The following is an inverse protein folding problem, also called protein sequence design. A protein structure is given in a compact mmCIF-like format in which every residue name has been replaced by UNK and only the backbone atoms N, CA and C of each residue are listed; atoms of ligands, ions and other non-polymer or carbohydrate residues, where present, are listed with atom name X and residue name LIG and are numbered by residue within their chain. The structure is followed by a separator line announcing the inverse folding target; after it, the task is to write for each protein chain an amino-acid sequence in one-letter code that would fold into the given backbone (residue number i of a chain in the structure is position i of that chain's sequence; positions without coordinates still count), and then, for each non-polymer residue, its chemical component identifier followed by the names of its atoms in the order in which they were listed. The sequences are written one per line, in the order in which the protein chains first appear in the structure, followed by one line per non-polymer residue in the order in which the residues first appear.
data_IF_063386681592
#
_entry.id   IF_063386681592
#
_cell.length_a   1.000
_cell.length_b   1.000
_cell.length_c   1.000
_cell.angle_alpha   90.00
_cell.angle_beta   90.00
_cell.angle_gamma   90.00
#
_symmetry.space_group_name_H-M   'P 1'
#
loop_
_entity.id
_entity.type
_entity.pdbx_description
1 polymer ?
#
# COMPACT_ATOMS: atom_id res chain seq x y z
N UNK A 1 8.35 -11.32 -53.74
CA UNK A 1 8.95 -12.40 -52.22
C UNK A 1 10.30 -11.86 -52.00
N UNK A 2 9.62 -10.38 -51.40
CA UNK A 2 9.72 -10.17 -49.52
C UNK A 2 11.40 -9.87 -49.23
N UNK A 3 12.15 -8.83 -49.61
CA UNK A 3 13.22 -8.21 -48.48
C UNK A 3 12.96 -7.94 -47.13
N UNK A 4 11.72 -8.32 -47.09
CA UNK A 4 11.69 -7.98 -45.57
C UNK A 4 11.83 -8.97 -43.91
N UNK A 5 12.22 -9.93 -44.57
CA UNK A 5 12.36 -11.22 -43.96
C UNK A 5 13.57 -11.24 -44.00
N UNK A 6 14.84 -10.64 -44.12
CA UNK A 6 16.19 -10.53 -44.13
C UNK A 6 16.76 -9.94 -43.44
N UNK A 7 16.19 -8.66 -43.16
CA UNK A 7 16.91 -7.61 -41.92
C UNK A 7 16.26 -8.00 -40.30
N UNK A 8 15.62 -9.24 -39.72
CA UNK A 8 14.93 -9.31 -38.68
C UNK A 8 16.45 -10.19 -38.37
N UNK A 9 17.09 -10.88 -39.10
CA UNK A 9 17.99 -12.30 -38.88
C UNK A 9 19.66 -11.76 -38.58
N UNK A 10 19.60 -10.71 -39.37
CA UNK A 10 21.07 -9.65 -38.95
C UNK A 10 21.36 -8.74 -37.87
N UNK A 11 20.51 -8.34 -37.30
CA UNK A 11 20.48 -8.14 -35.55
C UNK A 11 20.60 -9.04 -34.09
N UNK A 12 20.24 -10.41 -34.71
CA UNK A 12 20.52 -11.08 -33.95
C UNK A 12 22.00 -12.13 -33.57
N UNK A 13 22.32 -11.85 -34.96
CA UNK A 13 23.63 -12.56 -34.82
C UNK A 13 24.70 -11.55 -34.34
N UNK A 14 24.74 -9.83 -34.28
CA UNK A 14 25.44 -8.84 -33.72
C UNK A 14 25.68 -8.99 -31.79
N UNK A 15 24.73 -9.21 -31.37
CA UNK A 15 24.59 -9.34 -29.95
C UNK A 15 25.61 -10.81 -29.13
N UNK A 16 25.61 -11.62 -30.12
CA UNK A 16 25.97 -13.14 -29.68
C UNK A 16 27.75 -12.82 -29.51
N UNK A 17 29.08 -11.84 -30.00
CA UNK A 17 29.81 -11.95 -30.72
C UNK A 17 30.56 -11.04 -29.46
N UNK A 18 29.98 -10.28 -28.65
CA UNK A 18 30.52 -9.06 -27.82
C UNK A 18 30.87 -10.32 -26.38
N UNK A 19 30.29 -11.36 -25.76
CA UNK A 19 30.95 -11.77 -24.75
C UNK A 19 31.96 -12.98 -24.42
N UNK A 20 33.00 -13.47 -25.51
CA UNK A 20 34.18 -14.03 -25.41
C UNK A 20 35.21 -13.20 -25.63
N UNK A 21 35.79 -12.38 -25.07
CA UNK A 21 36.85 -11.76 -25.25
C UNK A 21 37.48 -10.96 -23.72
N UNK A 22 37.66 -11.89 -23.10
CA UNK A 22 38.56 -11.15 -21.74
C UNK A 22 38.42 -12.21 -21.10
N UNK A 23 39.71 -13.12 -21.09
CA UNK A 23 40.90 -13.98 -20.83
C UNK A 23 41.63 -15.20 -21.14
N UNK A 24 42.41 -14.20 -20.67
CA UNK A 24 44.30 -14.86 -21.01
C UNK A 24 45.34 -14.20 -21.28
N UNK A 25 46.06 -13.31 -20.34
CA UNK A 25 47.21 -14.27 -20.09
C UNK A 25 48.83 -13.87 -20.86
N UNK A 26 49.28 -12.86 -19.65
CA UNK A 26 50.73 -13.11 -19.44
C UNK A 26 51.95 -12.41 -20.44
N UNK A 27 52.67 -11.72 -19.93
CA UNK A 27 54.32 -11.60 -19.51
C UNK A 27 54.40 -10.18 -19.94
N UNK A 28 55.39 -9.53 -18.87
CA UNK A 28 56.71 -9.04 -19.03
C UNK A 28 56.97 -7.94 -20.15
N UNK A 29 57.86 -6.78 -19.64
CA UNK A 29 59.25 -6.71 -18.27
C UNK A 29 58.77 -5.25 -17.90
N UNK A 30 59.89 -4.76 -17.17
CA UNK A 30 60.23 -3.65 -16.41
C UNK A 30 60.43 -2.19 -17.09
N UNK A 31 60.51 -1.40 -16.52
CA UNK A 31 60.92 -0.37 -16.07
C UNK A 31 60.87 0.89 -15.07
N UNK A 32 61.77 1.07 -14.05
CA UNK A 32 61.71 1.13 -12.95
C UNK A 32 61.65 2.43 -12.75
N UNK A 33 60.83 3.39 -11.46
CA UNK A 33 61.51 4.55 -10.93
C UNK A 33 60.46 4.52 -9.61
N UNK A 34 61.38 4.94 -8.73
CA UNK A 34 61.81 4.93 -7.07
C UNK A 34 60.83 6.42 -6.94
N UNK A 35 59.54 6.18 -5.97
CA UNK A 35 59.59 7.47 -4.65
C UNK A 35 59.08 6.43 -3.70
N UNK A 36 59.78 6.84 -2.43
CA UNK A 36 59.58 6.29 -1.22
C UNK A 36 58.39 6.99 -0.64
N UNK A 37 57.11 6.35 0.10
CA UNK A 37 56.39 6.93 0.98
C UNK A 37 56.23 6.06 1.86
N UNK A 38 56.61 6.58 3.39
CA UNK A 38 56.18 6.18 4.74
C UNK A 38 54.73 5.40 4.71
N UNK A 39 55.01 3.71 5.65
CA UNK A 39 54.21 3.07 5.89
C UNK A 39 53.44 4.12 6.98
N UNK A 40 52.50 4.48 7.64
CA UNK A 40 51.75 4.27 8.79
C UNK A 40 51.06 3.54 9.09
N UNK A 41 51.46 2.60 10.43
CA UNK A 41 50.86 1.15 11.04
C UNK A 41 50.10 2.32 11.63
N UNK A 42 48.69 1.54 11.03
CA UNK A 42 47.66 2.25 12.35
C UNK A 42 47.04 0.96 13.19
N UNK A 43 47.71 -0.16 14.07
CA UNK A 43 47.13 -0.89 14.98
C UNK A 43 45.78 -0.54 15.08
N UNK A 44 44.94 -0.78 14.08
CA UNK A 44 43.21 -0.69 14.97
C UNK A 44 43.76 -2.11 16.08
N UNK A 45 43.27 -1.95 17.08
CA UNK A 45 42.71 -2.75 18.83
C UNK A 45 41.20 -2.62 18.49
N UNK A 46 40.76 -3.49 17.65
CA UNK A 46 39.29 -4.17 17.58
C UNK A 46 39.62 -4.73 19.56
N UNK A 47 39.19 -3.42 20.00
CA UNK A 47 38.72 -4.42 21.34
C UNK A 47 37.17 -4.84 21.10
N UNK A 48 37.10 -6.28 20.81
CA UNK A 48 36.15 -7.02 21.23
C UNK A 48 35.53 -7.02 22.34
N UNK A 49 34.17 -6.40 23.11
CA UNK A 49 33.89 -6.23 23.90
C UNK A 49 32.34 -7.11 23.96
N UNK A 50 33.23 -8.29 24.29
CA UNK A 50 32.45 -9.76 24.39
C UNK A 50 31.21 -9.02 25.47
N UNK A 51 30.23 -8.29 25.02
CA UNK A 51 29.26 -8.38 26.25
C UNK A 51 28.32 -9.48 26.30
N UNK A 52 28.50 -10.58 26.88
CA UNK A 52 27.52 -11.86 27.00
C UNK A 52 26.85 -11.27 27.98
N UNK A 53 25.74 -10.74 27.28
CA UNK A 53 24.26 -10.55 27.72
C UNK A 53 23.23 -11.75 26.99
N UNK A 54 22.66 -12.48 27.68
CA UNK A 54 22.14 -13.18 26.88
C UNK A 54 21.22 -12.86 26.41
N UNK A 55 21.12 -11.80 25.20
CA UNK A 55 20.18 -11.38 24.41
C UNK A 55 19.24 -12.56 24.49
N UNK A 56 17.80 -12.16 24.81
CA UNK A 56 16.65 -12.53 24.91
C UNK A 56 16.15 -12.61 22.80
N UNK A 57 16.65 -13.21 22.86
CA UNK A 57 15.81 -12.95 21.17
C UNK A 57 16.17 -11.71 20.20
N UNK A 58 15.84 -11.43 19.09
CA UNK A 58 15.92 -10.99 17.90
C UNK A 58 14.50 -9.85 17.39
N UNK A 59 14.17 -9.35 16.82
CA UNK A 59 13.39 -9.08 15.99
C UNK A 59 13.70 -8.91 14.53
N UNK A 60 13.26 -9.13 13.14
CA UNK A 60 13.12 -8.74 12.21
C UNK A 60 12.08 -8.44 11.37
N UNK A 61 11.75 -7.18 11.55
CA UNK A 61 10.52 -6.94 11.05
C UNK A 61 10.47 -6.21 9.31
N UNK A 62 9.95 -7.25 8.36
CA UNK A 62 9.55 -6.98 7.14
C UNK A 62 8.28 -6.31 7.03
N UNK A 63 8.53 -4.42 6.72
CA UNK A 63 7.78 -3.68 6.78
C UNK A 63 7.39 -3.43 5.18
N UNK A 64 6.07 -2.79 5.15
CA UNK A 64 4.94 -3.20 3.99
C UNK A 64 5.37 -1.46 3.48
N UNK A 65 5.41 -0.58 4.25
CA UNK A 65 4.94 0.97 3.76
C UNK A 65 6.63 1.68 3.25
N UNK A 66 6.76 1.92 2.48
CA UNK A 66 8.13 2.47 1.92
C UNK A 66 8.34 3.61 2.40
N UNK A 67 6.77 4.51 2.31
CA UNK A 67 7.03 6.04 3.01
C UNK A 67 7.49 6.07 4.54
N UNK A 68 7.60 5.15 5.14
CA UNK A 68 7.80 4.99 6.31
C UNK A 68 9.05 4.52 7.10
N UNK A 69 9.98 4.17 6.14
CA UNK A 69 11.62 3.11 6.01
C UNK A 69 12.41 3.86 7.25
N UNK A 70 12.64 5.08 7.06
CA UNK A 70 13.22 5.95 7.82
C UNK A 70 12.62 6.14 9.58
N UNK A 71 11.26 6.52 9.43
CA UNK A 71 10.87 6.05 10.56
C UNK A 71 11.05 4.77 11.36
N UNK A 72 10.37 3.80 10.87
CA UNK A 72 10.83 2.69 11.28
C UNK A 72 12.05 2.37 11.73
N UNK A 73 13.20 2.50 10.71
CA UNK A 73 14.55 2.29 11.21
C UNK A 73 14.99 3.28 12.27
N UNK A 74 14.96 4.52 12.26
CA UNK A 74 14.79 5.16 13.82
C UNK A 74 14.34 4.66 14.79
N UNK A 75 12.92 4.57 15.01
CA UNK A 75 12.11 3.95 16.10
C UNK A 75 13.06 2.18 16.97
N UNK A 76 13.06 1.58 15.61
CA UNK A 76 14.22 0.66 16.13
C UNK A 76 15.13 0.51 16.34
N UNK A 77 16.33 1.77 16.03
CA UNK A 77 17.52 2.09 16.70
C UNK A 77 17.18 2.92 18.44
N UNK A 78 15.96 3.23 18.64
CA UNK A 78 15.95 4.15 20.02
C UNK A 78 15.28 2.41 20.82
N UNK A 79 15.30 1.66 20.35
CA UNK A 79 14.39 0.41 21.05
C UNK A 79 15.63 -0.10 21.26
N UNK A 80 16.65 -0.68 20.39
CA UNK A 80 17.94 -1.62 20.58
C UNK A 80 18.94 -0.39 21.55
N UNK A 81 18.93 0.45 21.45
CA UNK A 81 19.98 1.56 22.23
C UNK A 81 18.92 1.16 24.15
N UNK A 82 17.83 1.32 24.17
CA UNK A 82 16.64 0.96 25.14
C UNK A 82 17.31 -0.07 25.82
N UNK A 83 17.01 -1.33 24.99
CA UNK A 83 16.45 -2.07 26.04
C UNK A 83 17.74 -3.26 25.41
N UNK A 84 19.03 -3.25 24.55
CA UNK A 84 19.53 -4.35 24.28
C UNK A 84 19.53 -5.11 22.98
N UNK A 85 18.08 -5.29 22.63
CA UNK A 85 17.37 -5.79 21.58
C UNK A 85 17.81 -6.19 20.31
N UNK A 86 18.24 -6.63 19.56
CA UNK A 86 18.64 -6.27 18.34
C UNK A 86 16.83 -6.04 17.53
N UNK A 87 16.73 -4.69 16.95
CA UNK A 87 15.49 -4.76 15.67
C UNK A 87 15.84 -4.31 14.52
N UNK A 88 15.76 -5.54 13.32
CA UNK A 88 15.90 -5.37 11.46
C UNK A 88 14.95 -4.53 11.48
N UNK A 89 14.70 -4.05 10.59
CA UNK A 89 13.89 -3.56 9.87
C UNK A 89 14.09 -3.35 8.28
N UNK A 90 13.80 -4.56 7.36
CA UNK A 90 14.16 -4.63 5.98
C UNK A 90 12.42 -3.91 5.66
N UNK A 91 12.50 -2.91 4.39
CA UNK A 91 11.27 -2.72 3.95
C UNK A 91 11.10 -3.06 2.70
N UNK A 92 9.96 -3.77 2.06
CA UNK A 92 9.67 -4.00 0.67
C UNK A 92 9.61 -3.23 -0.37
N UNK A 93 9.62 -2.88 -1.73
CA UNK A 93 9.32 -1.93 -2.12
C UNK A 93 7.74 -1.96 -3.27
N UNK A 94 7.53 -1.11 -3.41
CA UNK A 94 6.06 -0.41 -3.43
C UNK A 94 5.77 -2.03 -4.54
N UNK A 95 4.45 -2.11 -4.11
CA UNK A 95 3.93 -3.13 -5.03
C UNK A 95 4.80 -4.54 -4.84
N UNK A 96 5.71 -4.66 -4.07
CA UNK A 96 6.27 -5.76 -4.00
C UNK A 96 6.54 -6.68 -2.86
N UNK A 97 5.46 -6.08 -2.27
CA UNK A 97 5.86 -6.45 -0.43
C UNK A 97 5.15 -8.02 -0.70
N UNK A 98 4.22 -8.78 -1.06
CA UNK A 98 4.12 -10.50 -1.27
C UNK A 98 4.89 -10.97 -1.77
N UNK A 99 5.47 -10.69 -2.91
CA UNK A 99 7.00 -11.43 -3.38
C UNK A 99 8.25 -11.17 -2.58
N UNK A 100 8.14 -10.26 -1.69
CA UNK A 100 9.47 -9.87 -0.76
C UNK A 100 9.30 -10.93 0.41
N UNK A 101 7.92 -10.84 0.88
CA UNK A 101 7.47 -11.65 2.10
C UNK A 101 7.72 -13.33 1.81
N UNK A 102 6.92 -13.87 0.48
CA UNK A 102 7.46 -15.31 0.33
C UNK A 102 9.02 -15.59 0.15
N UNK A 103 9.82 -14.64 -0.44
CA UNK A 103 11.40 -15.12 -0.31
C UNK A 103 11.70 -14.91 0.83
N UNK A 104 11.58 -13.97 1.68
CA UNK A 104 12.13 -13.82 3.36
C UNK A 104 11.54 -14.96 4.08
N UNK A 105 10.44 -15.45 4.02
CA UNK A 105 9.61 -16.46 4.57
C UNK A 105 10.77 -17.59 4.49
N UNK A 106 11.09 -18.20 2.85
CA UNK A 106 11.91 -19.18 2.74
C UNK A 106 13.16 -19.21 3.33
N UNK A 107 13.61 -17.84 3.94
CA UNK A 107 15.02 -17.89 4.73
C UNK A 107 15.07 -18.91 5.98
N UNK A 108 16.17 -19.47 6.32
CA UNK A 108 17.04 -19.47 7.99
C UNK A 108 16.84 -18.74 9.01
N UNK A 109 16.80 -17.41 8.43
CA UNK A 109 16.05 -15.79 9.00
C UNK A 109 15.15 -15.21 8.46
N UNK A 110 14.20 -16.28 8.64
CA UNK A 110 12.82 -15.64 8.05
C UNK A 110 12.53 -14.26 9.14
N UNK A 111 11.27 -13.01 8.76
CA UNK A 111 10.72 -12.29 9.51
C UNK A 111 10.01 -12.99 10.98
N UNK A 112 10.80 -12.70 12.25
CA UNK A 112 9.42 -12.36 13.31
C UNK A 112 8.41 -11.63 12.96
N UNK A 113 8.17 -10.23 12.43
CA UNK A 113 7.07 -9.60 12.53
C UNK A 113 6.68 -9.34 10.93
N UNK A 114 5.93 -9.62 10.30
CA UNK A 114 5.29 -9.28 9.12
C UNK A 114 4.35 -8.51 9.07
N UNK A 115 3.75 -8.32 8.32
CA UNK A 115 2.26 -8.16 7.93
C UNK A 115 0.64 -8.41 6.44
N UNK A 116 -0.44 -8.81 6.94
CA UNK A 116 -1.06 -8.77 6.08
C UNK A 116 -2.19 -7.97 5.67
N UNK A 117 -2.42 -7.87 4.43
CA UNK A 117 -3.46 -6.88 3.94
C UNK A 117 -5.04 -7.36 4.20
N UNK A 118 -5.41 -7.16 4.99
CA UNK A 118 -6.94 -7.82 5.54
C UNK A 118 -6.78 -8.98 5.78
N UNK A 119 -8.14 -9.87 5.83
CA UNK A 119 -8.37 -10.68 5.53
C UNK A 119 -8.15 -12.38 4.52
N UNK A 120 -8.13 -11.14 3.00
CA UNK A 120 -7.81 -11.60 1.94
C UNK A 120 -6.56 -11.53 1.77
N UNK A 121 -5.24 -10.85 2.36
CA UNK A 121 -3.66 -11.17 2.78
C UNK A 121 -3.88 -12.49 3.54
N UNK A 122 -4.47 -12.64 5.19
CA UNK A 122 -4.60 -13.16 5.99
C UNK A 122 -4.71 -14.77 5.34
N UNK A 123 -5.79 -14.82 4.49
CA UNK A 123 -5.48 -16.25 3.73
C UNK A 123 -4.58 -16.71 3.28
N UNK A 124 -3.44 -16.28 3.09
CA UNK A 124 -2.35 -16.71 2.25
C UNK A 124 -1.28 -16.96 3.60
N UNK A 125 -1.25 -16.30 4.84
CA UNK A 125 -0.70 -16.39 5.77
C UNK A 125 -0.76 -16.49 6.87
N UNK A 126 -1.90 -17.16 7.34
CA UNK A 126 -2.86 -17.45 8.87
C UNK A 126 -1.86 -18.36 9.58
N UNK A 127 -1.00 -19.99 8.58
CA UNK A 127 -0.63 -21.03 9.25
C UNK A 127 0.62 -20.25 10.12
N UNK A 128 1.09 -18.97 9.39
CA UNK A 128 2.22 -19.01 9.82
C UNK A 128 2.19 -17.24 11.12
N UNK A 129 0.83 -17.20 10.93
CA UNK A 129 0.66 -16.61 12.25
C UNK A 129 0.35 -16.83 13.76
N UNK A 130 1.14 -16.54 14.58
CA UNK A 130 0.92 -16.75 16.13
C UNK A 130 -0.16 -16.44 17.10
N UNK A 131 -1.02 -16.86 17.40
CA UNK A 131 -1.96 -16.58 18.65
C UNK A 131 -2.02 -15.63 19.38
N UNK A 132 -2.24 -14.33 19.19
CA UNK A 132 -2.03 -13.42 20.38
C UNK A 132 -2.99 -12.92 21.00
N UNK A 133 -4.04 -14.02 21.07
CA UNK A 133 -4.96 -13.32 22.24
C UNK A 133 -4.65 -13.68 23.58
N UNK A 134 -3.56 -14.09 23.82
CA UNK A 134 -2.56 -13.93 25.42
C UNK A 134 -1.82 -12.59 25.17
N UNK A 135 -1.43 -12.32 24.44
CA UNK A 135 -0.64 -11.00 24.80
C UNK A 135 -1.16 -9.98 25.16
N UNK A 136 -0.13 -9.33 25.79
CA UNK A 136 0.38 -7.74 26.19
C UNK A 136 -0.54 -6.46 25.02
N UNK A 137 0.32 -6.49 23.95
CA UNK A 137 -0.08 -5.95 23.01
C UNK A 137 -1.39 -5.43 22.27
N UNK A 138 -2.20 -6.90 22.21
CA UNK A 138 -3.50 -7.55 22.02
C UNK A 138 -4.02 -6.25 22.69
N UNK A 139 -4.07 -6.41 24.16
CA UNK A 139 -4.95 -6.15 25.01
C UNK A 139 -4.85 -5.08 25.09
N UNK A 140 -3.86 -4.21 24.66
CA UNK A 140 -3.85 -2.83 24.05
C UNK A 140 -4.65 -1.83 23.10
N UNK A 141 -5.87 -3.00 22.25
CA UNK A 141 -6.31 -2.37 21.20
C UNK A 141 -7.45 -1.90 21.81
N UNK A 142 -8.19 -0.69 21.15
CA UNK A 142 -9.12 0.03 21.76
C UNK A 142 -10.56 -1.41 21.82
N UNK A 143 -10.73 -1.65 20.62
CA UNK A 143 -11.57 -2.43 20.07
C UNK A 143 -11.21 -4.13 19.17
N UNK A 144 -12.15 -4.90 19.65
CA UNK A 144 -11.32 -6.48 19.01
C UNK A 144 -11.96 -6.27 17.39
N UNK A 145 -12.53 -5.00 16.79
CA UNK A 145 -13.10 -5.02 15.51
C UNK A 145 -11.33 -4.57 14.72
N UNK A 146 -10.31 -4.35 15.53
CA UNK A 146 -9.23 -4.29 15.13
C UNK A 146 -8.24 -5.36 15.02
N UNK A 147 -8.67 -6.81 15.16
CA UNK A 147 -8.13 -8.10 15.29
C UNK A 147 -8.96 -8.84 14.27
N UNK A 148 -8.09 -9.60 13.49
CA UNK A 148 -8.52 -10.93 12.70
C UNK A 148 -8.26 -12.13 13.40
N UNK A 149 -9.20 -13.03 13.39
CA UNK A 149 -9.31 -13.94 13.51
C UNK A 149 -9.44 -15.44 12.87
N UNK A 150 -9.07 -16.44 13.23
CA UNK A 150 -9.02 -18.21 12.74
C UNK A 150 -9.60 -18.52 13.86
N UNK A 151 -11.47 -18.76 13.46
CA UNK A 151 -11.67 -19.38 14.97
C UNK A 151 -11.53 -18.90 16.27
N UNK A 152 -11.13 -19.15 16.87
CA UNK A 152 -10.99 -18.62 18.60
C UNK A 152 -9.68 -17.78 18.71
N UNK A 153 -8.39 -18.09 17.44
CA UNK A 153 -7.47 -17.14 17.85
C UNK A 153 -7.08 -15.41 17.01
N UNK A 154 -6.65 -14.95 17.73
CA UNK A 154 -6.02 -14.02 17.08
C UNK A 154 -4.94 -14.04 16.54
N UNK A 155 -5.22 -13.73 14.92
CA UNK A 155 -3.86 -14.17 14.53
C UNK A 155 -3.25 -12.96 14.33
N UNK A 156 -3.50 -11.37 13.75
CA UNK A 156 -3.22 -10.35 13.89
C UNK A 156 -4.11 -9.14 13.76
N UNK A 157 -3.19 -8.20 14.28
CA UNK A 157 -3.67 -6.52 14.81
C UNK A 157 -3.54 -5.62 13.92
N UNK A 158 -4.43 -4.82 13.66
CA UNK A 158 -4.10 -3.46 12.97
C UNK A 158 -3.41 -2.72 13.87
N UNK A 159 -2.39 -1.91 12.83
CA UNK A 159 -1.70 -1.06 13.59
C UNK A 159 -1.80 0.34 13.22
N UNK A 160 -2.62 0.60 12.30
CA UNK A 160 -3.20 1.68 11.82
C UNK A 160 -4.23 1.94 11.53
N UNK A 161 -5.35 3.03 11.30
CA UNK A 161 -6.40 3.30 10.96
C UNK A 161 -5.97 4.71 9.78
N UNK A 162 -6.84 4.37 8.55
CA UNK A 162 -6.16 5.93 7.69
C UNK A 162 -7.33 5.53 7.00
N UNK A 163 -7.61 6.74 6.72
CA UNK A 163 -8.43 7.69 5.68
C UNK A 163 -7.45 8.14 4.24
N UNK A 164 -8.87 7.92 3.00
CA UNK A 164 -8.66 7.88 1.61
C UNK A 164 -9.86 9.20 1.18
N UNK A 165 -9.42 9.32 0.10
CA UNK A 165 -10.24 10.48 -1.02
C UNK A 165 -9.38 11.25 -2.22
N UNK A 166 -9.45 12.06 -2.74
CA UNK A 166 -9.21 13.25 -3.38
C UNK A 166 -8.35 14.47 -2.63
N UNK A 167 -7.12 14.12 -2.71
CA UNK A 167 -6.10 15.25 -2.34
C UNK A 167 -6.16 16.13 -3.40
N UNK A 168 -6.01 17.51 -2.92
CA UNK A 168 -5.91 18.73 -3.94
C UNK A 168 -5.11 19.92 -3.73
N UNK A 169 -4.69 19.99 -4.67
CA UNK A 169 -3.85 21.66 -4.18
C UNK A 169 -4.57 23.20 -4.05
N UNK A 170 -5.15 23.82 -2.74
CA UNK A 170 -5.72 24.90 -2.55
C UNK A 170 -5.48 25.99 -3.42
N UNK A 171 -4.18 26.38 -3.51
CA UNK A 171 -3.84 27.28 -4.42
C UNK A 171 -4.21 27.20 -6.06
N UNK A 172 -3.72 26.06 -6.22
CA UNK A 172 -4.27 25.56 -8.00
C UNK A 172 -5.45 25.39 -7.93
N UNK A 173 -6.66 25.26 -6.92
CA UNK A 173 -8.08 25.18 -7.24
C UNK A 173 -8.90 26.86 -7.28
N UNK A 174 -7.84 27.64 -6.28
CA UNK A 174 -8.60 28.69 -6.01
C UNK A 174 -7.95 29.92 -7.64
N UNK A 175 -6.93 29.09 -8.18
CA UNK A 175 -6.50 29.90 -9.44
C UNK A 175 -7.24 29.79 -10.27
N UNK A 176 -8.07 28.47 -10.23
CA UNK A 176 -9.07 27.85 -11.30
C UNK A 176 -10.29 28.57 -10.91
N UNK A 177 -10.57 29.56 -9.86
CA UNK A 177 -11.84 30.03 -9.62
C UNK A 177 -12.58 29.00 -8.72
N UNK A 178 -12.26 28.38 -8.19
CA UNK A 178 -12.94 27.38 -7.13
C UNK A 178 -12.39 27.03 -5.76
N UNK A 179 -13.29 26.76 -4.71
CA UNK A 179 -13.09 26.00 -3.88
C UNK A 179 -13.53 25.28 -3.36
N UNK A 180 -13.33 24.21 -1.93
CA UNK A 180 -13.69 22.76 -1.45
C UNK A 180 -15.66 23.39 -1.76
N UNK A 181 -16.37 23.95 -1.33
CA UNK A 181 -17.61 24.50 -1.47
C UNK A 181 -18.12 24.64 -2.65
N UNK A 182 -17.39 24.76 -3.95
CA UNK A 182 -18.22 24.09 -5.19
C UNK A 182 -17.74 22.79 -5.42
N UNK A 183 -17.84 22.02 -4.52
CA UNK A 183 -17.58 20.46 -4.81
C UNK A 183 -18.68 19.78 -3.61
N UNK A 184 -19.15 19.02 -3.50
CA UNK A 184 -20.76 18.72 -3.10
C UNK A 184 -21.40 17.38 -3.46
N UNK A 185 -20.90 17.05 -4.85
CA UNK A 185 -21.33 15.92 -5.21
C UNK A 185 -20.35 15.23 -6.81
N UNK A 186 -20.84 14.46 -6.92
CA UNK A 186 -20.44 14.14 -8.62
C UNK A 186 -20.35 15.13 -9.72
N UNK A 187 -21.30 15.63 -10.27
CA UNK A 187 -21.61 16.57 -10.82
C UNK A 187 -20.74 17.55 -10.59
N UNK A 188 -20.90 18.51 -9.83
CA UNK A 188 -19.84 19.72 -9.26
C UNK A 188 -18.50 19.39 -9.31
N UNK A 189 -18.02 17.85 -8.90
CA UNK A 189 -16.90 17.39 -8.97
C UNK A 189 -16.32 17.33 -10.37
N UNK A 190 -17.14 17.07 -11.23
CA UNK A 190 -17.10 16.98 -13.16
C UNK A 190 -17.03 18.46 -13.57
N UNK A 191 -18.02 19.01 -13.24
CA UNK A 191 -17.93 20.43 -13.66
C UNK A 191 -17.09 21.46 -13.51
N UNK A 192 -15.86 21.10 -12.03
CA UNK A 192 -15.01 21.49 -11.84
C UNK A 192 -14.00 21.06 -12.74
N UNK A 193 -13.16 19.79 -12.55
CA UNK A 193 -12.39 19.08 -13.25
C UNK A 193 -12.67 19.49 -15.20
N UNK A 194 -13.75 19.41 -15.78
CA UNK A 194 -13.89 19.24 -17.12
C UNK A 194 -13.58 20.89 -17.26
N UNK A 195 -13.80 22.08 -16.15
CA UNK A 195 -12.88 23.46 -16.46
C UNK A 195 -12.13 23.23 -16.41
N UNK A 196 -11.26 22.85 -15.38
CA UNK A 196 -9.72 22.75 -15.15
C UNK A 196 -9.23 21.88 -16.81
N UNK A 197 -9.77 21.29 -17.13
CA UNK A 197 -8.94 20.41 -17.99
C UNK A 197 -9.20 20.96 -19.30
N UNK A 198 -10.10 21.74 -19.66
CA UNK A 198 -10.26 22.93 -20.89
C UNK A 198 -9.16 23.96 -20.52
N UNK A 199 -9.10 24.41 -19.58
CA UNK A 199 -8.07 25.77 -19.47
C UNK A 199 -6.62 25.24 -18.92
N UNK A 200 -6.48 24.37 -19.18
CA UNK A 200 -5.35 23.74 -18.35
C UNK A 200 -3.94 24.82 -18.37
N UNK A 201 -3.93 25.05 -19.82
CA UNK A 201 -2.82 25.77 -20.58
C UNK A 201 -2.86 27.21 -19.82
N UNK A 202 -4.06 27.65 -19.82
CA UNK A 202 -4.59 28.60 -19.02
C UNK A 202 -3.59 28.82 -18.00
N UNK A 203 -4.19 27.76 -16.92
CA UNK A 203 -3.75 27.58 -15.44
C UNK A 203 -2.41 27.22 -15.32
N UNK A 204 -1.74 26.67 -16.29
CA UNK A 204 -0.46 26.27 -16.15
C UNK A 204 -0.04 24.54 -15.24
N UNK A 205 -1.27 23.32 -15.96
CA UNK A 205 -1.40 22.32 -15.23
C UNK A 205 -1.52 21.67 -16.68
N UNK A 206 -0.92 19.99 -16.76
CA UNK A 206 -1.40 19.56 -17.89
C UNK A 206 -2.46 18.84 -17.86
N UNK A 207 -3.12 18.30 -16.26
CA UNK A 207 -4.54 17.98 -16.70
C UNK A 207 -5.19 18.80 -15.07
N UNK A 208 -6.63 17.74 -15.12
CA UNK A 208 -7.32 18.40 -14.00
C UNK A 208 -6.56 17.52 -12.54
N UNK A 209 -6.92 15.39 -12.96
CA UNK A 209 -6.13 14.97 -12.11
C UNK A 209 -4.76 13.99 -12.66
N UNK A 210 -4.24 13.60 -11.71
CA UNK A 210 -3.07 13.20 -11.86
C UNK A 210 -3.11 11.69 -12.75
N UNK A 211 -2.41 11.34 -13.28
CA UNK A 211 -2.26 9.77 -14.28
C UNK A 211 -3.17 9.10 -12.87
N UNK A 212 -4.51 7.94 -13.22
CA UNK A 212 -4.18 7.17 -13.10
C UNK A 212 -3.42 5.62 -13.19
N UNK A 213 -2.51 5.62 -12.61
CA UNK A 213 -1.54 4.69 -12.80
C UNK A 213 -1.83 3.14 -12.47
N UNK A 214 -1.74 2.64 -13.33
CA UNK A 214 -2.21 1.27 -13.82
C UNK A 214 -1.05 -0.03 -14.17
N UNK A 215 0.01 0.66 -13.46
CA UNK A 215 1.24 -0.43 -13.68
C UNK A 215 0.67 -1.46 -12.29
N UNK A 216 1.61 -2.33 -12.29
CA UNK A 216 1.17 -3.58 -11.49
C UNK A 216 1.21 -2.98 -9.96
N UNK A 217 2.71 -2.11 -9.75
CA UNK A 217 2.33 -1.39 -8.54
C UNK A 217 1.69 -0.42 -7.87
N UNK A 218 0.72 0.10 -8.70
CA UNK A 218 -0.01 1.60 -8.38
C UNK A 218 -1.69 1.06 -8.60
N UNK A 219 -2.07 0.24 -9.48
CA UNK A 219 -3.38 -0.23 -9.38
C UNK A 219 -4.27 -0.36 -8.56
N UNK A 220 -4.19 -0.73 -7.45
CA UNK A 220 -4.65 -0.70 -5.94
C UNK A 220 -5.33 0.33 -6.05
N UNK A 221 -5.01 1.70 -5.61
CA UNK A 221 -5.76 2.99 -5.91
C UNK A 221 -7.22 2.66 -6.31
N UNK A 222 -7.43 2.09 -7.87
CA UNK A 222 -8.62 2.17 -8.30
C UNK A 222 -9.07 0.80 -8.74
N UNK A 223 -7.98 -0.42 -8.58
CA UNK A 223 -9.23 -1.75 -8.61
C UNK A 223 -9.37 -2.11 -7.25
N UNK A 224 -8.68 -1.61 -6.40
CA UNK A 224 -9.35 -1.39 -4.77
C UNK A 224 -10.33 -0.64 -4.18
N UNK A 225 -8.97 0.44 -3.94
CA UNK A 225 -9.78 2.07 -2.77
C UNK A 225 -10.71 2.43 -3.73
N UNK A 226 -10.94 2.80 -5.14
CA UNK A 226 -11.89 3.15 -6.02
C UNK A 226 -13.17 2.12 -5.85
N UNK A 227 -13.01 1.00 -6.69
CA UNK A 227 -14.04 0.21 -6.08
C UNK A 227 -14.66 -0.34 -5.17
N UNK A 228 -14.22 0.22 -4.29
CA UNK A 228 -14.35 -0.23 -2.93
C UNK A 228 -15.77 0.90 -2.66
N UNK A 229 -16.08 1.89 -3.29
CA UNK A 229 -17.32 2.51 -3.84
C UNK A 229 -18.61 2.15 -4.13
N UNK A 230 -18.78 1.51 -5.09
CA UNK A 230 -19.37 1.14 -5.64
C UNK A 230 -19.83 -0.30 -4.79
N UNK A 231 -18.88 -0.96 -4.45
CA UNK A 231 -19.54 -2.20 -3.02
C UNK A 231 -19.69 -1.42 -1.93
N UNK A 232 -19.61 -0.52 -1.15
CA UNK A 232 -20.46 0.09 -0.07
C UNK A 232 -21.52 0.63 -0.44
N UNK A 233 -21.46 0.94 -1.20
CA UNK A 233 -23.12 2.00 -1.69
C UNK A 233 -24.26 1.06 -1.98
N UNK A 234 -23.71 -0.36 -2.62
CA UNK A 234 -24.94 -1.56 -2.89
C UNK A 234 -24.50 -2.36 -1.22
N UNK A 235 -23.73 -2.39 -0.45
CA UNK A 235 -24.21 -2.58 0.40
C UNK A 235 -24.76 -2.47 2.20
N UNK A 236 -25.02 -0.94 1.63
CA UNK A 236 -25.75 0.42 2.54
C UNK A 236 -27.30 -0.17 2.33
N UNK A 237 -27.14 -0.08 0.15
CA UNK A 237 -28.69 0.19 -0.05
C UNK A 237 -29.04 -1.13 0.29
N UNK A 238 -28.58 -2.55 0.27
CA UNK A 238 -28.98 -3.92 0.49
C UNK A 238 -29.28 -4.04 2.07
N UNK A 239 -28.27 -3.13 2.76
CA UNK A 239 -28.71 -3.63 4.42
C UNK A 239 -27.88 -4.99 4.72
N UNK A 240 -26.91 -5.31 4.21
CA UNK A 240 -25.87 -5.94 3.91
C UNK A 240 -24.19 -5.80 4.40
N UNK A 241 -23.75 -6.65 5.10
CA UNK A 241 -22.02 -5.87 5.47
C UNK A 241 -21.34 -6.96 4.61
N UNK A 242 -22.07 -8.14 3.77
CA UNK A 242 -21.04 -9.07 2.48
C UNK A 242 -21.59 -9.57 2.05
N UNK A 243 -20.91 -10.09 0.89
CA UNK A 243 -22.20 -10.87 -0.16
C UNK A 243 -20.91 -12.12 -0.82
N UNK A 244 -21.47 -13.11 -1.09
CA UNK A 244 -20.71 -13.90 -2.46
C UNK A 244 -20.74 -14.07 -3.73
N UNK A 245 -22.29 -13.20 -3.52
CA UNK A 245 -22.87 -12.72 -5.31
C UNK A 245 -22.74 -11.10 -5.16
N UNK A 246 -21.95 -10.43 -5.50
CA UNK A 246 -22.39 -8.49 -5.75
C UNK A 246 -23.29 -8.58 -6.94
N UNK A 247 -24.37 -7.57 -7.08
CA UNK A 247 -25.24 -7.35 -8.11
C UNK A 247 -24.43 -6.20 -9.21
N UNK A 248 -23.21 -5.53 -8.66
CA UNK A 248 -23.03 -4.65 -9.68
C UNK A 248 -23.85 -3.66 -9.92
N UNK A 249 -25.04 -3.14 -8.88
CA UNK A 249 -25.99 -2.15 -8.54
C UNK A 249 -25.50 -0.65 -8.92
N UNK A 250 -23.89 -0.18 -9.09
CA UNK A 250 -23.48 0.64 -8.81
C UNK A 250 -21.98 1.01 -9.45
N UNK A 251 -21.73 0.10 -10.67
CA UNK A 251 -21.06 0.21 -11.64
C UNK A 251 -20.70 1.20 -12.83
N UNK A 252 -22.60 1.50 -12.59
CA UNK A 252 -22.50 2.91 -13.73
C UNK A 252 -22.04 3.99 -13.30
N UNK A 253 -22.05 4.17 -11.65
CA UNK A 253 -21.33 4.47 -11.03
C UNK A 253 -20.06 4.63 -11.00
N UNK A 254 -19.17 3.45 -10.55
CA UNK A 254 -18.26 3.53 -10.81
C UNK A 254 -17.41 4.16 -12.29
N UNK A 255 -18.26 3.93 -13.17
CA UNK A 255 -17.94 3.98 -14.60
C UNK A 255 -17.48 5.46 -14.63
N UNK A 256 -18.75 6.21 -14.11
CA UNK A 256 -18.45 7.80 -14.14
C UNK A 256 -17.52 8.81 -13.92
N UNK A 257 -16.53 7.71 -12.82
CA UNK A 257 -15.89 8.42 -11.97
C UNK A 257 -14.82 8.07 -12.28
N UNK A 258 -14.70 6.28 -12.84
CA UNK A 258 -13.49 6.22 -13.64
C UNK A 258 -13.27 7.26 -15.27
N UNK A 259 -13.84 7.23 -15.75
CA UNK A 259 -14.10 8.18 -17.23
C UNK A 259 -13.53 9.40 -16.64
N UNK A 260 -13.89 9.93 -15.78
CA UNK A 260 -13.52 11.88 -15.35
C UNK A 260 -12.16 11.38 -14.85
N UNK A 261 -11.58 10.33 -14.18
CA UNK A 261 -9.83 10.28 -14.06
C UNK A 261 -9.09 9.89 -14.82
N UNK A 262 -9.81 9.02 -16.01
CA UNK A 262 -8.61 9.05 -17.35
C UNK A 262 -9.03 10.34 -18.45
N UNK A 263 -10.04 10.79 -18.60
CA UNK A 263 -10.66 11.98 -19.15
C UNK A 263 -9.83 13.02 -19.01
N UNK A 264 -9.82 13.61 -17.90
CA UNK A 264 -9.74 14.27 -17.34
C UNK A 264 -8.06 14.81 -16.36
N UNK A 265 -7.06 14.06 -16.90
CA UNK A 265 -5.65 13.69 -16.35
C UNK A 265 -4.59 14.17 -17.23
N UNK A 266 -3.90 14.14 -16.64
CA UNK A 266 -2.37 14.62 -16.81
C UNK A 266 -1.97 13.67 -18.23
N UNK A 267 -2.58 12.63 -18.43
CA UNK A 267 -1.78 11.74 -19.29
C UNK A 267 -2.85 11.14 -20.45
N UNK A 268 -2.29 10.55 -21.55
CA UNK A 268 -3.30 9.60 -22.26
C UNK A 268 -4.03 8.39 -21.80
N UNK A 269 -4.53 8.19 -21.86
CA UNK A 269 -5.22 6.59 -20.85
C UNK A 269 -4.61 5.32 -21.40
N UNK A 270 -4.31 5.56 -23.06
CA UNK A 270 -3.70 4.23 -23.51
C UNK A 270 -2.29 4.17 -22.67
N UNK A 271 -1.45 5.16 -21.77
CA UNK A 271 -0.34 5.01 -21.36
C UNK A 271 -0.27 4.46 -19.67
N UNK A 272 -1.65 4.75 -19.29
CA UNK A 272 -1.98 3.82 -17.78
C UNK A 272 -1.17 2.57 -17.40
N UNK A 273 -0.89 1.47 -18.48
CA UNK A 273 -0.36 0.80 -17.96
C UNK A 273 1.00 0.17 -17.63
N UNK A 274 1.20 1.68 -17.90
CA UNK A 274 3.04 1.69 -17.72
C UNK A 274 2.61 3.07 -16.81
N UNK A 275 1.92 3.94 -16.09
CA UNK A 275 2.43 4.98 -14.95
C UNK A 275 2.15 4.53 -14.17
N UNK A 276 2.92 4.79 -12.89
CA UNK A 276 3.14 4.35 -11.99
C UNK A 276 2.90 5.47 -10.60
N UNK A 277 2.41 4.76 -9.48
CA UNK A 277 2.21 5.94 -8.34
C UNK A 277 2.90 7.27 -8.01
N UNK A 278 4.69 6.94 -8.26
CA UNK A 278 5.53 7.94 -7.96
C UNK A 278 5.34 9.30 -9.35
N UNK A 279 4.89 8.81 -10.77
CA UNK A 279 4.54 9.56 -11.69
C UNK A 279 3.04 10.71 -11.15
N UNK A 280 2.43 9.74 -10.48
CA UNK A 280 1.33 10.30 -10.12
C UNK A 280 1.65 11.89 -9.04
N UNK A 281 2.38 10.87 -8.06
CA UNK A 281 3.10 11.84 -7.25
C UNK A 281 4.26 13.17 -7.46
N UNK A 282 4.84 13.08 -8.35
CA UNK A 282 5.85 13.76 -9.61
C UNK A 282 4.63 14.51 -9.94
N UNK A 283 3.52 14.54 -10.42
CA UNK A 283 2.62 15.45 -11.29
C UNK A 283 2.10 16.27 -10.24
N UNK A 284 1.82 15.65 -9.01
CA UNK A 284 0.74 16.27 -7.84
C UNK A 284 1.97 17.39 -7.40
N UNK A 285 2.86 16.61 -6.90
CA UNK A 285 4.22 18.04 -6.10
C UNK A 285 4.56 19.32 -7.19
N UNK A 286 4.97 18.65 -8.57
CA UNK A 286 5.15 19.47 -9.60
C UNK A 286 4.16 20.28 -9.95
N UNK A 287 2.93 20.45 -9.26
CA UNK A 287 2.61 21.49 -9.67
C UNK A 287 1.22 21.36 -11.15
N UNK A 288 1.16 20.22 -11.69
CA UNK A 288 0.97 20.03 -12.86
C UNK A 288 -0.43 19.29 -12.65
N UNK A 289 -1.02 18.80 -11.94
CA UNK A 289 -3.01 18.42 -11.37
C UNK A 289 -3.01 19.30 -10.32
N UNK A 290 -3.95 19.32 -10.04
CA UNK A 290 -4.87 19.99 -9.18
C UNK A 290 -5.31 18.43 -8.21
N UNK A 291 -5.99 18.04 -9.02
CA UNK A 291 -6.77 16.69 -7.86
C UNK A 291 -5.79 15.68 -7.64
N UNK A 292 -5.21 14.66 -6.70
CA UNK A 292 -4.93 13.27 -6.39
C UNK A 292 -5.48 12.41 -5.67
N UNK A 293 -5.77 11.21 -6.31
CA UNK A 293 -6.72 10.46 -5.16
C UNK A 293 -5.26 9.36 -4.60
N UNK A 294 -5.43 9.56 -3.43
CA UNK A 294 -4.78 8.79 -2.27
C UNK A 294 -5.14 9.07 -1.46
N UNK A 295 -4.66 8.56 -0.08
CA UNK A 295 -4.75 8.85 1.47
C UNK A 295 -3.81 9.78 2.31
N UNK A 296 -4.53 9.51 3.78
CA UNK A 296 -3.38 10.16 4.41
C UNK A 296 -2.25 9.50 4.88
N UNK A 297 -1.66 8.48 4.50
CA UNK A 297 -0.04 8.10 4.03
C UNK A 297 0.63 8.36 3.22
N UNK A 298 0.45 9.33 1.96
CA UNK A 298 0.66 9.77 1.23
C UNK A 298 0.94 11.57 1.60
N UNK A 299 0.64 12.10 2.38
CA UNK A 299 1.02 13.15 3.16
C UNK A 299 3.12 13.37 3.69
N UNK A 300 4.05 12.31 3.37
CA UNK A 300 5.32 12.37 2.92
C UNK A 300 5.65 12.52 2.20
N UNK A 301 5.00 12.19 0.89
CA UNK A 301 5.13 12.24 -0.44
C UNK A 301 5.00 13.82 -0.55
N UNK A 302 3.66 14.69 -0.29
CA UNK A 302 3.10 15.74 -0.64
C UNK A 302 3.00 17.29 0.33
N UNK A 303 3.85 16.86 1.26
CA UNK A 303 4.37 17.77 2.60
C UNK A 303 5.22 19.12 1.85
N UNK A 304 5.77 19.07 1.02
CA UNK A 304 6.34 20.16 0.46
C UNK A 304 5.70 21.31 -0.34
N UNK A 305 4.24 20.78 -0.62
CA UNK A 305 3.35 22.01 -1.52
C UNK A 305 2.65 22.83 -0.06
N UNK A 306 3.21 22.09 1.65
CA UNK A 306 2.56 23.18 2.47
C UNK A 306 1.56 22.62 3.22
N UNK A 307 1.45 23.09 4.58
CA UNK A 307 0.41 22.30 5.24
C UNK A 307 -0.94 23.27 4.80
N UNK A 308 -1.23 24.11 4.66
CA UNK A 308 -2.05 24.93 4.29
C UNK A 308 -2.44 24.92 3.12
N UNK A 309 -1.69 24.39 2.06
CA UNK A 309 -1.82 24.21 0.49
C UNK A 309 -2.94 22.71 0.36
N UNK A 310 -2.83 21.52 1.35
CA UNK A 310 -3.18 20.66 1.20
C UNK A 310 -4.63 20.60 1.20
N UNK A 311 -5.73 19.91 0.82
CA UNK A 311 -6.86 19.74 0.93
C UNK A 311 -7.23 18.03 0.61
N UNK A 312 -8.79 17.85 1.08
CA UNK A 312 -9.38 16.42 0.75
C UNK A 312 -10.44 16.64 0.46
N UNK A 313 -10.82 15.85 -0.25
CA UNK A 313 -12.40 15.30 -0.50
C UNK A 313 -12.90 14.40 -0.56
N UNK A 314 -14.29 13.79 -0.59
CA UNK A 314 -14.17 12.71 -0.36
C UNK A 314 -14.75 12.44 -1.71
N UNK A 315 -14.35 10.46 -2.47
CA UNK A 315 -14.70 10.43 -3.75
C UNK A 315 -16.05 10.21 -4.03
N UNK A 316 -16.87 11.23 -5.01
CA UNK A 316 -18.10 11.38 -5.64
C UNK A 316 -18.18 9.94 -6.07
N UNK A 317 -18.87 9.30 -6.25
CA UNK A 317 -19.37 8.67 -7.65
C UNK A 317 -21.44 8.97 -8.12
N UNK A 318 -21.49 9.91 -8.08
CA UNK A 318 -23.15 10.10 -8.40
C UNK A 318 -24.54 8.82 -7.53
N UNK A 319 -23.56 8.46 -6.41
CA UNK A 319 -25.01 7.50 -5.67
C UNK A 319 -25.55 8.55 -4.89
N UNK A 320 -27.20 8.48 -4.99
CA UNK A 320 -27.91 8.61 -4.02
C UNK A 320 -27.44 9.12 -2.93
N UNK A 321 -27.49 10.41 -1.84
CA UNK A 321 -27.49 10.96 -0.87
C UNK A 321 -25.47 11.06 -0.70
N UNK A 322 -24.75 10.89 -1.53
CA UNK A 322 -23.40 11.66 -1.74
C UNK A 322 -22.93 13.09 -0.94
N UNK A 323 -24.12 13.53 -1.09
CA UNK A 323 -24.06 14.67 -0.31
C UNK A 323 -23.41 15.16 1.36
N UNK A 324 -24.21 13.82 1.68
CA UNK A 324 -23.82 13.66 3.44
C UNK A 324 -22.47 12.66 3.25
N UNK A 325 -21.89 12.09 2.42
CA UNK A 325 -20.75 11.69 2.44
C UNK A 325 -19.40 12.11 2.88
N UNK A 326 -18.60 11.16 3.71
CA UNK A 326 -17.39 12.03 4.27
C UNK A 326 -16.16 11.20 3.69
N UNK A 327 -15.32 10.78 4.13
CA UNK A 327 -14.19 10.25 3.53
C UNK A 327 -13.64 8.47 3.65
N UNK A 328 -13.67 7.69 2.87
CA UNK A 328 -13.23 6.74 3.30
C UNK A 328 -12.11 6.15 4.23
N UNK A 329 -12.64 5.39 5.09
CA UNK A 329 -12.07 5.29 6.45
C UNK A 329 -12.27 3.93 6.72
N UNK A 330 -10.33 3.39 7.64
CA UNK A 330 -10.45 1.83 8.01
C UNK A 330 -9.17 1.35 8.22
N UNK A 331 -8.92 0.50 7.79
CA UNK A 331 -7.56 -0.26 8.20
C UNK A 331 -7.14 -1.86 7.19
N UNK A 332 -6.31 -2.06 6.64
CA UNK A 332 -5.91 -2.89 5.81
C UNK A 332 -4.81 -4.03 6.39
N UNK A 333 -3.98 -2.76 7.37
CA UNK A 333 -2.47 -3.21 7.78
C UNK A 333 -2.55 -3.98 9.35
N UNK A 334 -2.67 -4.90 8.80
CA UNK A 334 -2.76 -6.15 10.11
C UNK A 334 -1.27 -6.66 10.90
N UNK A 335 -0.72 -6.63 11.87
CA UNK A 335 0.79 -7.18 12.09
C UNK A 335 0.06 -8.22 12.69
N UNK A 336 1.07 -9.71 12.30
CA UNK A 336 1.45 -10.66 12.37
C UNK A 336 2.64 -11.00 12.97
N UNK A 337 2.59 -11.78 14.16
CA UNK A 337 4.32 -12.38 14.66
C UNK A 337 4.09 -14.01 13.95
N UNK A 338 5.24 -13.99 13.60
CA UNK A 338 5.69 -15.15 12.96
C UNK A 338 6.21 -16.74 13.91
N UNK A 339 5.10 -17.40 13.86
CA UNK A 339 4.96 -18.18 14.75
C UNK A 339 5.82 -19.75 14.54
N UNK A 340 7.12 -19.57 13.26
CA UNK A 340 7.62 -20.38 13.58
C UNK A 340 9.08 -20.13 14.12
N UNK A 341 9.41 -19.03 14.14
CA UNK A 341 10.29 -18.10 15.22
C UNK A 341 10.86 -18.74 16.45
N UNK A 342 11.94 -18.99 17.00
CA UNK A 342 12.02 -19.29 18.33
C UNK A 342 10.95 -18.41 19.53
N UNK A 343 10.73 -19.59 20.24
CA UNK A 343 10.45 -18.31 21.66
C UNK A 343 10.58 -17.10 22.06
N UNK A 344 11.92 -17.13 21.94
CA UNK A 344 12.66 -15.89 22.34
C UNK A 344 12.74 -14.87 21.62
N UNK A 345 12.83 -15.23 20.05
CA UNK A 345 12.37 -14.13 19.27
C UNK A 345 10.93 -13.74 18.93
N UNK A 346 9.96 -14.98 19.38
CA UNK A 346 8.51 -14.29 18.96
C UNK A 346 8.53 -13.34 20.52
N UNK A 347 8.87 -13.45 22.08
CA UNK A 347 8.52 -12.61 22.92
C UNK A 347 9.45 -11.48 22.95
N UNK A 348 10.65 -11.42 22.27
CA UNK A 348 11.42 -10.11 21.88
C UNK A 348 10.35 -9.20 21.08
N UNK A 349 9.92 -10.02 19.77
CA UNK A 349 8.90 -9.18 18.88
C UNK A 349 7.67 -8.80 19.37
N UNK A 350 7.27 -9.54 20.64
CA UNK A 350 5.94 -9.28 21.49
C UNK A 350 6.06 -7.80 22.37
N UNK A 351 7.59 -8.10 23.30
CA UNK A 351 7.56 -6.87 23.80
C UNK A 351 7.88 -5.24 23.10
N UNK A 352 8.22 -5.87 22.01
CA UNK A 352 8.58 -4.37 20.72
C UNK A 352 7.46 -3.97 20.26
N UNK A 353 6.37 -4.62 20.06
CA UNK A 353 5.02 -4.42 19.35
C UNK A 353 4.76 -3.54 21.00
N UNK A 354 4.48 -4.16 22.05
CA UNK A 354 4.10 -3.50 23.18
C UNK A 354 4.44 -2.40 23.49
N UNK A 355 5.77 -2.25 23.35
CA UNK A 355 6.63 -0.82 23.79
C UNK A 355 5.91 0.15 22.54
N UNK A 356 6.27 -0.58 21.27
CA UNK A 356 6.27 0.57 20.12
C UNK A 356 4.56 1.42 20.43
N UNK A 357 3.56 0.74 20.97
CA UNK A 357 2.02 0.99 21.40
C UNK A 357 1.98 2.21 22.63
N UNK A 358 3.16 1.09 23.53
CA UNK A 358 2.79 2.27 25.33
C UNK A 358 3.57 3.34 25.63
N UNK A 359 5.06 3.26 25.19
CA UNK A 359 5.49 3.59 25.14
C UNK A 359 5.72 5.38 24.83
N UNK A 360 6.23 6.00 25.71
CA UNK A 360 6.16 7.55 25.03
C UNK A 360 6.71 7.90 23.84
N UNK A 361 8.28 7.28 23.95
CA UNK A 361 8.90 7.36 22.45
C UNK A 361 7.98 6.17 21.46
N UNK A 362 7.55 5.02 21.45
CA UNK A 362 7.13 4.69 20.44
C UNK A 362 5.75 5.61 19.95
N UNK A 363 5.10 5.88 20.64
CA UNK A 363 3.70 6.67 20.46
C UNK A 363 3.38 7.74 19.58
N UNK A 364 5.16 8.62 20.49
CA UNK A 364 5.24 9.98 19.83
C UNK A 364 5.93 9.78 18.21
N UNK A 365 6.66 8.68 18.10
CA UNK A 365 6.83 8.29 17.15
C UNK A 365 6.12 7.84 15.81
N UNK A 366 5.22 6.92 16.39
CA UNK A 366 3.95 6.57 15.17
C UNK A 366 2.78 7.92 15.01
N UNK A 367 2.79 8.84 15.87
CA UNK A 367 2.01 9.75 15.63
C UNK A 367 2.27 10.84 15.24
N UNK A 368 3.87 10.81 15.52
CA UNK A 368 4.30 12.33 14.56
C UNK A 368 5.12 12.23 13.54
N UNK A 369 6.03 11.31 13.39
CA UNK A 369 7.35 10.97 12.72
C UNK A 369 6.74 10.17 11.11
N UNK A 370 5.55 9.21 11.56
CA UNK A 370 4.87 8.74 10.57
C UNK A 370 3.62 8.90 10.40
N UNK A 371 2.79 10.09 11.41
CA UNK A 371 1.66 10.71 10.92
C UNK A 371 0.56 9.19 11.09
N UNK A 372 0.97 8.56 11.87
CA UNK A 372 -0.05 7.39 11.93
C UNK A 372 -1.31 7.96 13.17
N UNK A 373 -2.76 7.19 12.88
CA UNK A 373 -3.87 7.11 13.82
C UNK A 373 -3.50 5.60 13.88
N UNK A 374 -3.28 5.14 15.77
CA UNK A 374 -3.25 3.57 15.79
C UNK A 374 -4.58 3.63 16.89
N UNK A 375 -5.18 2.32 16.82
CA UNK A 375 -6.04 1.48 17.36
C UNK A 375 -5.67 1.16 18.45
N UNK A 376 -4.67 1.94 19.70
CA UNK A 376 -4.19 1.61 20.85
C UNK A 376 -4.36 2.53 22.01
N UNK A 377 -4.87 1.90 23.24
CA UNK A 377 -5.59 2.99 24.34
C UNK A 377 -4.17 4.52 24.50
N UNK A 378 -3.06 3.80 24.11
CA UNK A 378 -1.93 5.14 24.29
C UNK A 378 -1.69 5.90 23.25
N UNK A 379 -2.81 5.92 22.15
CA UNK A 379 -2.48 6.41 21.11
C UNK A 379 -2.33 8.00 20.99
N UNK A 380 -1.51 9.09 20.87
CA UNK A 380 -1.12 10.28 20.60
C UNK A 380 -2.16 10.62 19.29
N UNK A 381 -2.47 12.08 19.42
CA UNK A 381 -2.79 12.57 18.28
C UNK A 381 -1.41 12.63 17.10
N UNK A 382 -2.40 12.41 16.03
CA UNK A 382 -1.46 12.29 14.34
C UNK A 382 -1.21 13.89 13.98
N UNK A 383 0.03 14.57 13.70
CA UNK A 383 0.53 15.66 13.41
C UNK A 383 0.06 15.93 11.51
N UNK A 384 -0.55 14.59 11.07
CA UNK A 384 -0.51 14.98 9.72
C UNK A 384 -2.06 15.52 9.31
N UNK A 385 -1.71 16.77 8.47
CA UNK A 385 -2.73 17.73 8.50
C UNK A 385 -3.70 17.25 7.68
N UNK A 386 -3.83 16.09 6.85
CA UNK A 386 -4.91 15.42 6.34
C UNK A 386 -5.64 14.23 7.42
N UNK A 387 -5.46 13.97 8.05
CA UNK A 387 -5.91 13.13 9.63
C UNK A 387 -6.93 14.58 9.73
N UNK A 388 -6.46 16.02 10.61
CA UNK A 388 -7.21 16.91 10.75
C UNK A 388 -8.46 17.12 9.60
N UNK A 389 -8.29 17.03 8.67
CA UNK A 389 -9.19 17.39 7.21
C UNK A 389 -10.08 16.21 7.81
N UNK A 390 -10.07 14.72 7.93
CA UNK A 390 -10.79 13.93 7.92
C UNK A 390 -11.19 13.88 9.09
N UNK A 391 -10.86 13.84 10.25
CA UNK A 391 -11.52 14.69 11.64
C UNK A 391 -13.23 15.73 11.70
N UNK A 392 -12.18 16.71 10.43
CA UNK A 392 -13.65 18.30 10.35
C UNK A 392 -14.57 17.59 9.46
N UNK A 393 -14.41 16.60 8.60
CA UNK A 393 -15.41 16.04 8.38
C UNK A 393 -16.66 15.05 8.74
N UNK A 394 -15.85 14.83 9.93
CA UNK A 394 -16.62 13.78 10.95
C UNK A 394 -17.57 14.62 11.72
N UNK A 395 -16.67 15.47 12.36
CA UNK A 395 -17.07 17.05 12.92
C UNK A 395 -18.31 17.20 12.65
N UNK A 396 -18.25 17.55 11.15
CA UNK A 396 -19.54 18.49 10.63
C UNK A 396 -20.77 17.37 9.92
N UNK A 397 -20.43 16.39 10.96
CA UNK A 397 -21.57 15.04 10.68
C UNK A 397 -21.81 14.08 9.38
N UNK A 398 -20.69 14.12 8.87
CA UNK A 398 -20.35 13.13 7.47
C UNK A 398 -20.28 12.08 7.94
N UNK A 399 -20.76 11.08 6.62
CA UNK A 399 -20.86 9.44 6.91
C UNK A 399 -19.48 9.14 6.85
N UNK A 400 -18.37 8.66 7.07
CA UNK A 400 -17.64 8.11 6.44
C UNK A 400 -17.88 6.85 5.47
N UNK A 401 -17.20 6.69 4.71
CA UNK A 401 -17.67 5.34 3.75
C UNK A 401 -16.12 3.79 4.64
N UNK A 402 -16.82 3.03 4.53
CA UNK A 402 -16.32 2.06 5.33
C UNK A 402 -15.10 1.39 4.17
N UNK A 403 -14.43 0.57 4.63
CA UNK A 403 -13.48 -0.03 3.57
C UNK A 403 -13.78 -1.36 3.75
N UNK A 404 -14.79 -1.64 2.40
CA UNK A 404 -15.24 -3.31 1.91
C UNK A 404 -14.13 -4.51 1.70
N UNK A 405 -13.11 -3.94 1.69
CA UNK A 405 -11.96 -4.14 1.35
C UNK A 405 -11.39 -6.05 2.44
N UNK A 406 -12.34 -6.52 3.23
CA UNK A 406 -12.19 -7.67 3.71
C UNK A 406 -13.23 -8.71 3.07
N UNK A 407 -14.23 -8.14 2.37
CA UNK A 407 -15.14 -8.57 1.89
C UNK A 407 -15.15 -9.52 0.42
N UNK A 408 -13.86 -8.33 -0.51
CA UNK A 408 -13.67 -8.32 -1.42
C UNK A 408 -12.63 -10.26 -1.31
N UNK A 409 -13.05 -11.21 -2.71
CA UNK A 409 -13.37 -12.55 -2.37
C UNK A 409 -11.83 -13.15 -3.12
N UNK A 410 -10.70 -12.50 -3.36
CA UNK A 410 -9.59 -12.53 -3.28
C UNK A 410 -8.61 -11.51 -4.58
N UNK A 411 -7.09 -11.53 -4.46
CA UNK A 411 -6.56 -10.71 -5.11
C UNK A 411 -6.43 -10.87 -6.77
N UNK A 412 -6.99 -12.60 -6.82
CA UNK A 412 -7.28 -12.91 -8.51
C UNK A 412 -8.65 -11.79 -8.66
N UNK A 413 -9.62 -11.68 -8.11
CA UNK A 413 -10.48 -10.86 -7.94
C UNK A 413 -9.69 -9.57 -8.89
N UNK A 414 -9.70 -8.92 -7.50
CA UNK A 414 -8.52 -7.67 -7.70
C UNK A 414 -7.91 -7.21 -9.23
N UNK A 415 -7.75 -7.96 -9.23
CA UNK A 415 -6.32 -7.99 -10.58
C UNK A 415 -6.88 -8.05 -11.89
N UNK A 416 -8.47 -9.19 -12.07
CA UNK A 416 -9.37 -9.07 -12.81
C UNK A 416 -9.59 -7.78 -12.96
N UNK A 417 -10.19 -7.00 -12.12
CA UNK A 417 -11.07 -5.57 -12.28
C UNK A 417 -10.04 -4.42 -12.74
N UNK A 418 -8.91 -4.99 -12.59
CA UNK A 418 -7.20 -4.06 -12.47
C UNK A 418 -7.24 -3.92 -14.32
N UNK A 419 -7.07 -5.27 -14.28
CA UNK A 419 -6.84 -5.82 -15.69
C UNK A 419 -7.49 -5.12 -16.90
N UNK A 420 -8.87 -4.91 -16.72
CA UNK A 420 -10.14 -5.11 -17.45
C UNK A 420 -10.37 -3.37 -17.67
N UNK A 421 -9.96 -2.55 -16.14
CA UNK A 421 -10.33 -1.13 -16.21
C UNK A 421 -8.98 -0.46 -16.96
N UNK A 422 -7.84 -1.33 -17.64
CA UNK A 422 -6.61 -0.68 -17.95
C UNK A 422 -7.07 -0.76 -19.29
N UNK A 423 -7.85 -2.29 -19.76
CA UNK A 423 -8.15 -2.30 -20.88
C UNK A 423 -9.25 -1.37 -21.72
N UNK A 424 -10.41 -1.13 -20.88
CA UNK A 424 -11.62 -0.04 -21.22
C UNK A 424 -10.17 1.44 -21.63
N UNK A 425 -9.33 1.76 -20.69
CA UNK A 425 -9.08 3.09 -20.46
C UNK A 425 -8.16 3.41 -21.67
N UNK A 426 -7.30 1.95 -22.29
CA UNK A 426 -6.93 2.03 -23.54
C UNK A 426 -7.33 1.66 -24.59
N UNK A 427 -8.97 1.28 -24.54
CA UNK A 427 -9.76 1.60 -25.72
C UNK A 427 -9.55 0.00 -26.00
N UNK A 428 -8.77 -1.09 -25.85
CA UNK A 428 -8.91 -2.29 -26.39
C UNK A 428 -9.68 -3.00 -25.84
N UNK A 429 -10.50 -2.73 -24.72
CA UNK A 429 -11.98 -3.95 -24.03
C UNK A 429 -12.86 -2.36 -24.01
N UNK A 430 -14.03 -3.02 -23.54
CA UNK A 430 -15.65 -2.36 -22.92
C UNK A 430 -15.87 -2.10 -21.65
N UNK A 431 -16.65 -1.65 -21.21
CA UNK A 431 -17.17 -1.16 -20.21
C UNK A 431 -17.53 -2.36 -19.22
N UNK A 432 -18.48 -3.44 -20.63
CA UNK A 432 -19.12 -5.01 -20.40
C UNK A 432 -17.92 -5.81 -20.13
N UNK A 433 -16.83 -5.54 -20.53
CA UNK A 433 -16.33 -6.48 -19.53
C UNK A 433 -15.30 -6.11 -18.22
N UNK A 434 -15.55 -4.81 -17.78
CA UNK A 434 -15.21 -4.30 -16.40
C UNK A 434 -16.66 -4.83 -15.56
N UNK A 435 -17.91 -4.90 -15.74
CA UNK A 435 -18.83 -5.71 -15.37
C UNK A 435 -18.57 -7.05 -15.20
N UNK A 436 -18.42 -7.99 -16.14
CA UNK A 436 -18.09 -9.14 -16.38
C UNK A 436 -16.87 -9.31 -14.91
N UNK A 437 -15.84 -9.06 -15.54
CA UNK A 437 -14.62 -8.94 -14.03
C UNK A 437 -15.02 -8.38 -13.17
N UNK A 438 -16.08 -7.81 -12.48
CA UNK A 438 -16.57 -7.44 -11.20
C UNK A 438 -17.35 -8.51 -10.73
N UNK A 439 -18.69 -8.53 -11.39
CA UNK A 439 -19.78 -9.40 -10.78
C UNK A 439 -19.69 -10.90 -11.00
N UNK A 440 -19.22 -11.37 -12.21
CA UNK A 440 -18.98 -12.58 -12.90
C UNK A 440 -17.43 -13.53 -11.91
N UNK A 441 -16.78 -12.41 -12.12
CA UNK A 441 -15.15 -12.06 -10.99
C UNK A 441 -15.80 -13.05 -9.90
N UNK A 442 -16.25 -12.16 -9.33
CA UNK A 442 -16.65 -11.73 -7.90
C UNK A 442 -17.18 -12.98 -7.69
N UNK A 443 -18.35 -13.63 -7.99
CA UNK A 443 -19.05 -14.98 -7.58
C UNK A 443 -18.10 -16.33 -7.84
N UNK A 444 -17.36 -16.37 -8.97
CA UNK A 444 -16.51 -17.33 -9.24
C UNK A 444 -15.08 -17.07 -8.21
N UNK A 445 -14.38 -15.95 -7.37
CA UNK A 445 -13.59 -16.19 -6.65
C UNK A 445 -14.22 -16.50 -5.43
N UNK A 446 -15.30 -16.50 -5.07
CA UNK A 446 -16.18 -16.62 -3.78
C UNK A 446 -16.38 -17.98 -3.74
N UNK A 447 -16.83 -18.79 -4.43
CA UNK A 447 -16.83 -20.13 -4.74
C UNK A 447 -16.07 -20.87 -4.24
N UNK A 448 -14.44 -20.25 -5.36
CA UNK A 448 -13.59 -21.35 -5.32
C UNK A 448 -12.65 -20.84 -3.60
N UNK A 449 -13.08 -19.77 -3.26
CA UNK A 449 -12.73 -19.95 -1.51
C UNK A 449 -13.23 -20.41 -0.73
N UNK A 450 -14.66 -20.94 -0.74
CA UNK A 450 -15.56 -21.97 -0.26
C UNK A 450 -15.00 -23.12 -0.29
N UNK A 451 -14.54 -23.75 -2.03
CA UNK A 451 -14.24 -25.02 -2.08
C UNK A 451 -13.13 -25.14 -1.46
N UNK A 452 -12.21 -24.13 -1.33
CA UNK A 452 -10.71 -24.25 -0.37
C UNK A 452 -10.80 -24.63 1.07
N UNK A 453 -12.02 -23.72 1.46
CA UNK A 453 -11.67 -24.09 2.79
C UNK A 453 -13.12 -25.12 3.65
N UNK A 454 -13.65 -26.02 2.10
CA UNK A 454 -14.05 -27.49 2.22
C UNK A 454 -13.16 -28.75 2.26
N UNK A 455 -12.20 -28.69 1.40
CA UNK A 455 -11.33 -29.34 1.21
C UNK A 455 -10.47 -29.13 3.11
N UNK A 456 -10.13 -28.11 3.24
CA UNK A 456 -9.14 -27.95 4.64
C UNK A 456 -9.44 -28.92 5.63
N UNK A 457 -11.00 -28.54 5.58
CA UNK A 457 -12.39 -29.12 6.83
C UNK A 457 -12.36 -30.93 7.29
N UNK A 458 -12.26 -31.30 5.36
CA UNK A 458 -12.24 -32.65 5.04
C UNK A 458 -11.21 -33.62 5.26
N UNK A 459 -9.86 -32.59 4.80
CA UNK A 459 -8.60 -33.32 4.69
C UNK A 459 -8.05 -33.34 6.30
N UNK A 460 -8.49 -32.62 7.23
CA UNK A 460 -8.08 -33.17 8.59
C UNK A 460 -8.91 -33.56 9.18
N UNK A 461 -10.22 -34.22 8.86
CA UNK A 461 -10.86 -35.36 9.51
C UNK A 461 -10.58 -36.87 8.98
N UNK A 462 -9.54 -37.16 8.27
CA UNK A 462 -9.20 -38.33 7.87
C UNK A 462 -7.36 -39.06 8.49
N UNK A 463 -6.59 -38.44 9.42
CA UNK A 463 -5.87 -38.99 9.99
C UNK A 463 -5.54 -38.94 11.23
N UNK A 464 -5.43 -40.42 11.71
CA UNK A 464 -5.71 -40.60 12.66
C UNK A 464 -3.67 -40.63 13.16
N UNK A 465 -3.80 -40.02 14.23
CA UNK A 465 -2.27 -38.92 14.74
C UNK A 465 -1.80 -40.79 15.55
N UNK A 466 -0.69 -40.82 15.05
CA UNK A 466 0.43 -42.09 16.02
C UNK A 466 0.53 -41.88 16.87
#
# INVERSE_FOLDING_TARGET
MNAKKTLSMTLAAAMAAGLLAGCGGSSSTAASSTSTSTESKAESTAASTEATTDAAGKVYYLNFKPEQDEAWQNLAKKYTEETGVPVTVVTAASGQYETTLMSEMEKSEAPTLFQVNGPVGLANWKDYCLDLSGSDVYGQLTSDSFALKDGDAVTSIAYVIETYGIIYNKELLTAAGYTQDDIKGFDDLKKVADDIQARKAELGVDGAFTSAGMDGSSDWRFKTHLANLPIYYEYKADGIGSTDAIKGTYLDNYKKIWDLYITDSTCDPKLLASKTGNDAVAEFVGKKAVFYQNGTWAYSDVKDLGDDNLGMLPIYIGAEGEENQGLCTGSENFWCVNNTSSDEDIQATLDFLNWCVTSDEGTSAMADDMGFVIPFKAAKDSTNPLIAIANDYVAEGKTSVDWCFSTMPSEEWKNGVGSALTAYAAGTGSWDDVVTAFVDGWARNARLKQARQEDRKGGSAGMPRP
#
